data_IF_223563993093
#
_entry.id   IF_223563993093
#
_cell.length_a   1.000
_cell.length_b   1.000
_cell.length_c   1.000
_cell.angle_alpha   90.00
_cell.angle_beta   90.00
_cell.angle_gamma   90.00
#
_symmetry.space_group_name_H-M   'P 1'
#
loop_
_entity.id
_entity.type
_entity.pdbx_description
1 polymer ?
#
# COMPACT_ATOMS: atom_id res chain seq x y z
N UNK A 1 -0.50 -2.87 -12.89
CA UNK A 1 -0.93 -2.09 -13.92
C UNK A 1 -0.88 -2.36 -15.50
N UNK A 2 0.37 -2.84 -16.02
CA UNK A 2 0.16 -3.28 -17.37
C UNK A 2 -1.09 -4.28 -17.82
N UNK A 3 -1.57 -5.44 -16.95
CA UNK A 3 -2.11 -6.04 -17.48
C UNK A 3 -3.96 -5.41 -17.84
N UNK A 4 -4.10 -4.12 -17.08
CA UNK A 4 -5.21 -3.07 -17.43
C UNK A 4 -5.28 -2.59 -18.98
N UNK A 5 -3.87 -2.07 -19.16
CA UNK A 5 -3.72 -1.20 -20.06
C UNK A 5 -4.17 -1.95 -21.69
N UNK A 6 -5.33 -1.03 -22.13
CA UNK A 6 -5.60 -1.31 -23.43
C UNK A 6 -4.19 -0.75 -24.64
N UNK A 7 -3.32 -1.53 -25.29
CA UNK A 7 -2.13 -1.80 -26.10
C UNK A 7 -1.98 -0.40 -27.12
N UNK A 8 -3.10 -0.09 -27.90
CA UNK A 8 -3.59 0.73 -28.99
C UNK A 8 -3.89 2.48 -28.17
N UNK A 9 -4.72 2.32 -26.82
CA UNK A 9 -5.50 3.46 -26.74
C UNK A 9 -4.45 3.87 -25.42
N UNK A 10 -3.73 2.95 -24.69
CA UNK A 10 -3.17 3.28 -23.56
C UNK A 10 -4.03 3.52 -22.57
N UNK A 11 -5.41 3.17 -22.79
CA UNK A 11 -6.32 3.27 -21.53
C UNK A 11 -6.46 2.31 -20.56
N UNK A 12 -6.39 2.18 -19.35
CA UNK A 12 -6.45 1.08 -18.10
C UNK A 12 -8.13 0.84 -18.21
N UNK A 13 -8.61 -0.59 -18.90
CA UNK A 13 -9.89 -0.97 -17.92
C UNK A 13 -10.04 -1.19 -16.54
N UNK A 14 -11.49 -0.85 -16.16
CA UNK A 14 -12.00 -0.63 -14.70
C UNK A 14 -11.07 0.34 -14.46
N UNK A 15 -11.34 1.53 -14.82
CA UNK A 15 -10.66 2.35 -14.43
C UNK A 15 -11.08 3.23 -12.87
N UNK A 16 -12.49 3.61 -12.71
CA UNK A 16 -13.08 3.50 -11.78
C UNK A 16 -12.73 2.94 -9.84
N UNK A 17 -12.50 1.28 -10.32
CA UNK A 17 -12.37 0.18 -9.05
C UNK A 17 -10.82 0.22 -9.38
N UNK A 18 -9.72 0.93 -10.25
CA UNK A 18 -8.45 1.10 -10.12
C UNK A 18 -7.53 1.22 -8.94
N UNK A 19 -7.96 2.30 -7.57
CA UNK A 19 -7.71 2.78 -7.04
C UNK A 19 -7.15 1.68 -5.83
N UNK A 20 -8.26 1.58 -5.62
CA UNK A 20 -8.50 0.12 -4.55
C UNK A 20 -7.63 -1.26 -4.93
N UNK A 21 -7.47 -1.74 -6.25
CA UNK A 21 -6.89 -2.67 -6.24
C UNK A 21 -5.39 -2.18 -6.19
N UNK A 22 -5.10 -0.84 -6.43
CA UNK A 22 -3.83 -0.87 -6.34
C UNK A 22 -3.30 -0.36 -4.93
N UNK A 23 -3.76 0.04 -4.22
CA UNK A 23 -3.84 0.10 -2.81
C UNK A 23 -3.57 -0.70 -1.94
N UNK A 24 -4.44 -2.32 -2.57
CA UNK A 24 -4.50 -3.30 -2.08
C UNK A 24 -2.92 -4.47 -2.87
N UNK A 25 -2.65 -3.62 -3.91
CA UNK A 25 -1.37 -4.26 -4.53
C UNK A 25 0.23 -3.95 -3.61
N UNK A 26 -0.16 -2.35 -3.46
CA UNK A 26 1.16 -1.79 -2.68
C UNK A 26 1.03 -2.17 -1.03
N UNK A 27 0.05 -2.58 -0.29
CA UNK A 27 0.04 -3.54 0.93
C UNK A 27 0.72 -4.82 0.78
N UNK A 28 0.41 -5.41 -0.30
CA UNK A 28 1.16 -7.30 -0.10
C UNK A 28 2.70 -6.89 -0.99
N UNK A 29 2.99 -6.34 -1.37
CA UNK A 29 4.08 -5.89 -1.72
C UNK A 29 4.94 -5.46 -0.22
N UNK A 30 4.46 -4.97 0.53
CA UNK A 30 4.80 -3.92 1.36
C UNK A 30 5.57 -5.35 2.61
N UNK A 31 4.00 -6.25 2.97
CA UNK A 31 4.01 -7.50 3.47
C UNK A 31 5.21 -8.29 2.96
N UNK A 32 4.91 -8.46 1.70
CA UNK A 32 6.06 -9.72 1.38
C UNK A 32 7.67 -9.37 1.04
N UNK A 33 8.17 -7.78 1.36
CA UNK A 33 9.16 -7.18 2.19
C UNK A 33 9.02 -7.49 4.02
N UNK A 34 8.35 -8.08 4.30
CA UNK A 34 8.59 -7.69 5.82
C UNK A 34 8.24 -6.29 6.46
N UNK A 35 7.76 -5.73 5.89
CA UNK A 35 7.97 -4.00 6.49
C UNK A 35 6.57 -3.34 6.60
N UNK A 36 5.11 -4.63 6.61
CA UNK A 36 4.09 -4.75 7.30
C UNK A 36 3.53 -5.92 8.31
N UNK A 37 2.60 -5.48 9.09
CA UNK A 37 2.51 -6.71 10.03
C UNK A 37 0.73 -6.89 9.96
N UNK A 38 0.09 -7.53 10.09
CA UNK A 38 -1.30 -7.80 10.37
C UNK A 38 -1.72 -7.89 11.79
N UNK A 39 -2.36 -7.30 12.47
CA UNK A 39 -3.46 -7.27 14.00
C UNK A 39 -4.62 -7.33 13.82
N UNK A 40 -5.06 -8.46 13.75
CA UNK A 40 -7.11 -8.26 13.59
C UNK A 40 -6.87 -7.64 12.22
N UNK A 41 -7.66 -6.72 12.22
CA UNK A 41 -8.19 -5.70 11.44
C UNK A 41 -7.61 -4.79 11.09
N UNK A 42 -6.01 -4.50 11.52
CA UNK A 42 -5.02 -3.45 11.11
C UNK A 42 -3.70 -4.02 10.94
N UNK A 43 -3.14 -3.15 10.26
CA UNK A 43 -2.46 -2.96 9.45
C UNK A 43 -1.06 -1.65 10.46
N UNK A 44 0.16 -2.71 10.28
CA UNK A 44 1.25 -2.18 11.63
C UNK A 44 2.35 -2.00 10.84
N UNK A 45 3.21 -0.68 10.73
CA UNK A 45 4.69 -0.79 10.00
C UNK A 45 5.50 -1.59 11.15
N UNK A 46 6.25 -2.43 9.91
CA UNK A 46 7.37 -3.74 10.37
C UNK A 46 8.35 -3.11 9.98
N UNK A 47 10.12 -3.73 10.46
CA UNK A 47 10.95 -3.54 9.52
C UNK A 47 11.73 -2.44 10.15
N UNK A 48 13.44 -2.10 9.19
CA UNK A 48 13.87 -1.03 10.28
C UNK A 48 14.55 -0.42 8.30
N UNK A 49 15.12 0.65 8.19
CA UNK A 49 15.75 1.27 6.76
C UNK A 49 14.85 1.88 5.83
N UNK A 50 15.43 3.19 4.71
CA UNK A 50 14.18 3.55 3.74
C UNK A 50 14.47 2.04 2.88
N UNK A 51 12.93 1.99 2.26
CA UNK A 51 12.92 1.25 0.89
C UNK A 51 13.28 2.19 -0.30
N UNK A 52 13.75 1.18 -1.60
CA UNK A 52 13.91 1.62 -2.65
C UNK A 52 13.38 2.15 -3.70
N UNK A 53 12.17 1.64 -3.57
CA UNK A 53 10.81 2.47 -3.69
C UNK A 53 9.96 3.61 -3.53
N UNK A 54 10.14 4.62 -3.88
CA UNK A 54 9.29 5.82 -3.51
C UNK A 54 7.97 5.92 -3.29
N UNK A 55 7.39 5.38 -4.13
CA UNK A 55 5.58 4.69 -3.74
C UNK A 55 5.62 4.00 -2.41
N UNK A 56 6.30 3.09 -2.73
CA UNK A 56 6.47 1.56 -1.57
C UNK A 56 6.85 2.99 0.04
N UNK A 57 7.82 3.42 -0.39
CA UNK A 57 8.14 4.27 1.01
C UNK A 57 7.47 5.31 1.28
N UNK A 58 6.30 5.88 0.68
CA UNK A 58 5.19 7.18 0.79
C UNK A 58 4.53 6.41 1.25
N UNK A 59 3.76 4.98 0.28
CA UNK A 59 2.62 3.78 1.83
C UNK A 59 3.53 3.23 3.07
N UNK A 60 4.80 3.09 3.26
CA UNK A 60 4.85 2.58 4.51
C UNK A 60 5.05 3.86 5.77
N UNK A 61 5.35 4.77 5.13
CA UNK A 61 5.22 5.67 6.33
C UNK A 61 4.05 6.00 6.69
N UNK A 62 3.02 6.24 5.58
CA UNK A 62 1.66 6.55 5.53
C UNK A 62 0.85 5.54 6.85
N UNK A 63 1.36 4.45 6.71
CA UNK A 63 0.96 3.10 7.90
C UNK A 63 1.58 3.64 9.30
N UNK A 64 2.93 3.82 8.72
CA UNK A 64 3.79 4.18 10.03
C UNK A 64 3.32 5.33 11.20
N UNK A 65 2.99 6.40 10.26
CA UNK A 65 2.06 7.57 10.86
C UNK A 65 0.77 7.54 11.84
N UNK A 66 0.13 5.88 11.05
CA UNK A 66 -0.99 5.30 11.92
C UNK A 66 -1.16 5.08 13.47
N UNK A 67 0.32 4.39 13.49
CA UNK A 67 1.00 3.79 14.85
C UNK A 67 0.40 4.89 16.06
N UNK A 68 0.88 4.63 17.25
CA UNK A 68 0.53 4.42 18.74
C UNK A 68 -0.13 5.66 19.43
N UNK A 69 0.10 7.30 18.37
CA UNK A 69 -0.55 8.61 18.68
C UNK A 69 -1.89 8.44 18.63
N UNK A 70 -2.42 7.65 17.81
CA UNK A 70 -4.35 7.94 17.80
C UNK A 70 -4.47 6.62 18.73
N UNK A 71 -4.81 6.06 19.74
CA UNK A 71 -5.23 4.77 20.58
C UNK A 71 -6.08 5.31 21.77
N UNK A 72 -7.21 7.05 21.45
CA UNK A 72 -7.73 6.98 22.09
C UNK A 72 -8.94 8.18 21.58
N UNK A 73 -10.04 7.19 20.85
CA UNK A 73 -11.19 8.10 20.25
C UNK A 73 -11.97 6.61 20.31
N UNK A 74 -12.42 6.62 21.01
CA UNK A 74 -14.02 5.40 21.00
C UNK A 74 -14.13 5.06 22.22
#
# INVERSE_FOLDING_TARGET
MLLLLDDETGTPAAAGTLPYALGGAVLVELALMGRVETDGKKVHAAGEGPLGDPLLQDAYDKVAAWGPGRRGAT
#
